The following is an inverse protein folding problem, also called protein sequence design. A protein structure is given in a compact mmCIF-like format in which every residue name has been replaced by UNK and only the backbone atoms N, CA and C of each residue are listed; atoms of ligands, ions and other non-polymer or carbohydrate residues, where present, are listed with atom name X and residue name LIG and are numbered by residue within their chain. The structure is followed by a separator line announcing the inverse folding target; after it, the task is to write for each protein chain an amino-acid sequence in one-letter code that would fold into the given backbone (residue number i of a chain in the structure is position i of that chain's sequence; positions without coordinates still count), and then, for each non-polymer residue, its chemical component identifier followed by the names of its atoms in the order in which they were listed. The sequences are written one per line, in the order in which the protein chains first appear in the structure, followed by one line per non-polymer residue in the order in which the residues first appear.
data_IF_793958595819
#
_entry.id   IF_793958595819
#
_cell.length_a   1.000
_cell.length_b   1.000
_cell.length_c   1.000
_cell.angle_alpha   90.00
_cell.angle_beta   90.00
_cell.angle_gamma   90.00
#
_symmetry.space_group_name_H-M   'P 1'
#
loop_
_entity.id
_entity.type
_entity.pdbx_description
1 polymer ?
#
# COMPACT_ATOMS: atom_id res chain seq x y z
N UNK A 1 11.61 -14.16 10.18
CA UNK A 1 12.68 -13.95 9.66
C UNK A 1 12.69 -13.61 8.56
N UNK A 2 12.06 -11.91 8.73
CA UNK A 2 12.21 -11.49 6.99
C UNK A 2 13.45 -10.05 7.51
N UNK A 3 14.26 -10.66 5.77
CA UNK A 3 15.26 -10.05 5.50
C UNK A 3 14.71 -8.25 5.27
N UNK A 4 16.18 -7.95 5.42
CA UNK A 4 15.74 -6.50 5.04
C UNK A 4 15.73 -6.64 3.60
N UNK A 5 14.76 -6.48 2.58
CA UNK A 5 14.94 -6.39 1.30
C UNK A 5 15.46 -5.03 0.91
N UNK A 6 16.40 -4.96 0.28
CA UNK A 6 17.10 -3.52 -0.34
C UNK A 6 15.63 -2.78 -1.12
N UNK A 7 15.50 -1.84 -1.75
CA UNK A 7 15.45 -0.90 -2.76
C UNK A 7 15.67 -1.78 -4.12
N UNK A 8 16.41 -2.88 -4.45
CA UNK A 8 16.61 -3.25 -5.58
C UNK A 8 15.27 -4.10 -5.59
N UNK A 9 14.26 -4.52 -5.47
CA UNK A 9 13.04 -4.83 -5.90
C UNK A 9 11.94 -4.03 -6.49
N UNK A 10 12.29 -2.51 -5.95
CA UNK A 10 11.84 -1.32 -7.12
C UNK A 10 12.52 -1.30 -7.91
N UNK A 11 13.71 -2.00 -8.04
CA UNK A 11 14.41 -1.54 -9.71
C UNK A 11 14.23 -2.41 -10.36
N UNK A 12 13.09 -3.39 -9.99
CA UNK A 12 12.57 -4.02 -10.67
C UNK A 12 11.16 -3.86 -11.84
N UNK A 13 10.73 -2.67 -10.78
CA UNK A 13 9.45 -2.07 -10.91
C UNK A 13 9.64 -0.66 -11.85
N UNK A 14 10.90 -0.15 -12.29
CA UNK A 14 11.28 1.12 -12.97
C UNK A 14 11.01 0.17 -15.02
N UNK A 15 10.83 -0.71 -14.81
CA UNK A 15 10.57 -1.04 -16.43
C UNK A 15 8.75 -1.24 -16.44
N UNK A 16 8.09 -0.49 -16.16
CA UNK A 16 6.69 -0.46 -16.41
C UNK A 16 6.59 0.60 -17.39
N UNK A 17 6.81 0.30 -18.62
CA UNK A 17 6.39 0.92 -19.53
C UNK A 17 5.00 1.33 -19.71
N UNK A 18 4.16 2.45 -20.56
CA UNK A 18 3.05 3.35 -20.44
C UNK A 18 1.96 2.42 -20.10
N UNK A 19 2.01 2.10 -18.92
CA UNK A 19 0.24 1.33 -18.66
C UNK A 19 -0.99 2.25 -19.31
N UNK A 20 -1.39 1.39 -20.10
CA UNK A 20 -2.96 2.66 -20.11
C UNK A 20 -3.92 2.31 -19.10
N UNK A 21 -3.86 3.12 -18.24
CA UNK A 21 -4.72 3.17 -17.61
C UNK A 21 -6.04 4.01 -17.53
N UNK A 22 -7.25 3.39 -17.39
CA UNK A 22 -7.78 1.84 -16.53
C UNK A 22 -7.15 0.62 -16.95
N UNK A 23 -6.94 -0.32 -16.37
CA UNK A 23 -6.64 -1.38 -16.93
C UNK A 23 -7.84 -1.88 -17.74
N UNK A 24 -7.84 -2.82 -18.50
CA UNK A 24 -8.85 -3.70 -19.15
C UNK A 24 -9.46 -4.17 -18.03
N UNK A 25 -10.73 -3.79 -17.83
CA UNK A 25 -11.76 -5.21 -16.51
C UNK A 25 -11.13 -6.69 -16.85
N UNK A 26 -10.92 -7.37 -15.64
CA UNK A 26 -10.32 -8.21 -15.19
C UNK A 26 -11.36 -9.26 -15.08
N UNK A 27 -11.73 -10.03 -16.79
CA UNK A 27 -12.72 -11.32 -16.72
C UNK A 27 -13.21 -12.02 -15.85
N UNK A 28 -13.45 -11.84 -14.83
CA UNK A 28 -13.91 -13.15 -14.11
C UNK A 28 -15.74 -13.24 -13.90
N UNK A 29 -15.69 -14.59 -14.07
CA UNK A 29 -17.13 -15.09 -14.41
C UNK A 29 -18.38 -14.87 -13.63
N UNK A 30 -17.76 -14.07 -12.61
CA UNK A 30 -19.58 -13.72 -11.48
C UNK A 30 -19.02 -12.46 -11.00
N UNK A 31 -18.59 -11.05 -11.41
CA UNK A 31 -18.48 -9.88 -10.89
C UNK A 31 -18.43 -8.73 -11.96
N UNK A 32 -19.36 -8.22 -11.80
CA UNK A 32 -19.74 -6.74 -12.54
C UNK A 32 -19.28 -5.63 -11.47
N UNK A 33 -18.18 -5.19 -11.82
CA UNK A 33 -17.90 -4.06 -10.81
C UNK A 33 -17.93 -2.78 -11.41
N UNK A 34 -18.86 -1.81 -10.89
CA UNK A 34 -18.74 -0.60 -10.88
C UNK A 34 -17.73 0.08 -10.96
N UNK A 35 -17.65 1.47 -11.42
CA UNK A 35 -16.48 2.42 -11.66
C UNK A 35 -16.63 2.80 -10.43
N UNK A 36 -14.90 3.03 -9.21
CA UNK A 36 -14.99 3.57 -8.06
C UNK A 36 -15.28 4.83 -8.11
N UNK A 37 -16.52 5.29 -7.28
CA UNK A 37 -16.77 6.55 -7.02
C UNK A 37 -16.40 7.46 -5.85
N UNK A 38 -16.38 8.47 -5.82
CA UNK A 38 -15.90 9.32 -4.55
C UNK A 38 -16.41 9.18 -3.36
N UNK A 39 -17.47 8.43 -3.40
CA UNK A 39 -18.77 8.39 -2.15
C UNK A 39 -17.78 6.61 -1.86
N UNK A 40 -17.07 5.88 -2.18
CA UNK A 40 -16.59 4.80 -2.20
C UNK A 40 -15.28 4.92 -1.47
N UNK A 41 -14.81 6.46 -1.49
CA UNK A 41 -13.25 6.27 -0.73
C UNK A 41 -13.17 6.04 0.59
N UNK A 42 -14.45 6.14 1.29
CA UNK A 42 -14.18 6.01 3.02
C UNK A 42 -14.28 4.17 2.94
N UNK A 43 -15.52 3.42 2.25
CA UNK A 43 -15.66 2.05 2.54
C UNK A 43 -14.41 1.25 1.99
N UNK A 44 -13.03 1.91 1.09
CA UNK A 44 -11.57 1.75 1.02
C UNK A 44 -10.85 2.03 1.28
N UNK A 45 -10.65 3.34 2.34
CA UNK A 45 -10.06 3.26 3.20
C UNK A 45 -10.40 2.54 4.71
N UNK A 46 -11.89 2.35 5.38
CA UNK A 46 -11.85 1.10 6.15
C UNK A 46 -11.41 -0.40 5.75
N UNK A 47 -11.68 -0.36 4.25
CA UNK A 47 -11.10 -1.67 3.86
C UNK A 47 -9.22 -1.97 3.83
N UNK A 48 -8.97 -0.97 3.52
CA UNK A 48 -7.50 -0.45 3.69
C UNK A 48 -7.34 -0.34 5.12
N UNK A 49 -7.71 0.05 6.37
CA UNK A 49 -7.81 0.28 7.32
C UNK A 49 -7.92 -1.04 7.97
N UNK A 50 -8.41 -2.08 7.48
CA UNK A 50 -9.18 -3.12 8.48
C UNK A 50 -7.91 -4.27 9.05
N UNK A 51 -8.45 -4.83 10.03
CA UNK A 51 -7.86 -5.82 10.32
C UNK A 51 -7.91 -7.21 9.63
N UNK A 52 -8.45 -7.59 8.67
CA UNK A 52 -8.32 -8.32 7.74
C UNK A 52 -6.93 -8.64 7.97
N UNK A 53 -5.83 -7.87 7.28
CA UNK A 53 -4.17 -8.23 7.07
C UNK A 53 -4.31 -8.48 8.60
N UNK A 54 -4.20 -8.48 9.31
CA UNK A 54 -3.58 -8.97 11.18
C UNK A 54 -3.88 -10.15 11.48
N UNK A 55 -5.04 -10.73 10.25
CA UNK A 55 -5.94 -11.73 10.50
C UNK A 55 -5.55 -13.22 9.49
N UNK A 56 -5.43 -12.42 8.13
CA UNK A 56 -4.92 -13.25 7.38
C UNK A 56 -3.36 -13.47 7.21
N UNK A 57 -2.96 -12.62 7.79
CA UNK A 57 -1.29 -12.77 7.41
C UNK A 57 -0.77 -12.37 9.06
N UNK A 58 -0.84 -13.33 9.92
CA UNK A 58 -0.63 -12.91 11.52
C UNK A 58 0.84 -12.61 11.76
N UNK A 59 1.87 -11.77 12.23
CA UNK A 59 3.33 -11.66 12.52
C UNK A 59 3.86 -11.19 11.35
N UNK A 60 3.20 -10.92 10.19
CA UNK A 60 3.69 -10.17 9.24
C UNK A 60 4.12 -8.48 9.22
N UNK A 61 4.64 -8.01 8.93
CA UNK A 61 4.53 -6.44 9.09
C UNK A 61 3.99 -6.09 7.57
N UNK A 62 3.03 -4.80 7.41
CA UNK A 62 2.72 -4.21 6.24
C UNK A 62 4.03 -2.79 6.16
N UNK A 63 4.29 -2.35 4.89
CA UNK A 63 4.48 -1.71 3.69
C UNK A 63 3.85 -0.84 2.92
N UNK A 64 3.99 0.68 3.16
CA UNK A 64 3.55 1.54 2.64
C UNK A 64 4.36 2.39 2.04
N UNK A 65 4.34 2.46 0.50
CA UNK A 65 4.99 3.65 0.32
C UNK A 65 4.31 5.01 -0.54
N UNK A 66 4.51 6.26 -0.40
CA UNK A 66 3.88 7.45 -0.99
C UNK A 66 5.03 8.10 -1.24
N UNK A 67 4.88 9.51 -1.82
CA UNK A 67 5.60 10.47 -2.50
C UNK A 67 5.73 11.54 -1.04
N UNK A 68 6.76 11.62 -0.48
CA UNK A 68 6.56 12.47 0.78
C UNK A 68 5.97 14.00 0.70
N UNK A 69 5.76 14.36 -0.39
CA UNK A 69 4.74 15.73 -0.79
C UNK A 69 3.48 15.54 -0.90
N UNK A 70 2.88 14.80 -0.81
CA UNK A 70 1.74 13.88 -0.33
C UNK A 70 1.13 13.76 0.93
N UNK A 71 1.71 15.17 1.27
CA UNK A 71 1.48 15.22 2.80
C UNK A 71 0.18 14.33 3.85
N UNK A 72 -0.86 14.38 3.11
CA UNK A 72 -2.21 14.15 3.42
C UNK A 72 -2.27 12.17 3.60
N UNK A 73 -1.72 11.66 2.54
CA UNK A 73 -1.55 9.66 2.76
C UNK A 73 -0.44 9.85 4.03
N UNK A 74 0.60 11.22 4.07
CA UNK A 74 1.59 10.81 5.21
C UNK A 74 0.57 10.83 6.56
N UNK A 75 0.24 11.71 6.52
CA UNK A 75 -0.91 11.72 7.90
C UNK A 75 -1.87 10.70 8.08
N UNK A 76 -2.36 10.18 7.23
CA UNK A 76 -3.18 8.78 7.14
C UNK A 76 -2.75 7.73 7.77
N UNK A 77 -1.21 7.75 6.83
CA UNK A 77 -0.69 6.54 7.27
C UNK A 77 0.13 6.79 8.89
N UNK A 78 0.08 8.09 9.52
CA UNK A 78 0.67 7.91 10.61
C UNK A 78 -0.60 7.60 11.46
N UNK A 79 -1.58 8.17 11.51
CA UNK A 79 -2.53 7.70 12.03
C UNK A 79 -3.01 5.93 12.06
N UNK A 80 -2.50 5.81 11.21
CA UNK A 80 -3.19 4.00 10.90
C UNK A 80 -1.94 3.53 11.48
N UNK A 81 -0.27 4.27 12.23
CA UNK A 81 0.02 3.36 12.60
C UNK A 81 1.64 2.86 11.97
N UNK A 82 1.65 3.69 10.93
CA UNK A 82 3.10 3.10 10.50
C UNK A 82 4.15 4.18 10.65
N UNK A 83 5.03 4.13 10.69
CA UNK A 83 6.04 4.54 10.87
C UNK A 83 6.95 4.87 9.87
N UNK A 84 7.39 5.68 9.88
CA UNK A 84 9.27 6.16 8.44
C UNK A 84 10.26 5.17 8.89
N UNK A 85 10.34 3.96 8.11
CA UNK A 85 11.56 3.66 7.82
C UNK A 85 12.27 4.19 7.24
N UNK A 86 12.33 4.63 5.94
CA UNK A 86 13.65 5.70 5.05
C UNK A 86 12.72 6.06 3.96
N UNK A 87 13.72 7.00 3.13
CA UNK A 87 13.09 7.98 2.17
C UNK A 87 13.81 7.87 1.24
N UNK A 88 13.63 6.93 -0.10
CA UNK A 88 14.35 7.07 -1.35
C UNK A 88 13.69 7.83 -2.15
N UNK A 89 14.23 7.93 -4.05
CA UNK A 89 14.03 8.52 -4.98
C UNK A 89 13.61 7.37 -5.37
N UNK A 90 12.38 7.65 -6.53
CA UNK A 90 11.89 6.64 -7.20
C UNK A 90 10.48 7.58 -8.42
N UNK A 91 10.33 6.95 -8.98
CA UNK A 91 9.25 7.27 -10.58
C UNK A 91 9.38 9.03 -10.29
N UNK A 92 10.62 9.90 -10.51
CA UNK A 92 11.23 10.98 -9.89
C UNK A 92 10.62 12.03 -8.92
N UNK A 93 10.41 11.69 -7.97
CA UNK A 93 9.95 11.62 -6.88
C UNK A 93 10.84 11.12 -5.67
N UNK A 94 10.57 12.15 -4.60
CA UNK A 94 11.33 11.33 -3.34
C UNK A 94 9.87 10.52 -2.90
N UNK A 95 10.46 9.65 -2.32
CA UNK A 95 9.22 8.44 -1.80
C UNK A 95 9.55 8.71 -0.05
N UNK A 96 8.42 8.36 0.81
CA UNK A 96 8.39 7.91 1.87
C UNK A 96 8.12 6.12 1.98
N UNK A 97 9.00 5.19 2.56
CA UNK A 97 8.66 4.35 2.81
C UNK A 97 8.23 4.11 4.66
N UNK A 98 6.99 3.65 4.46
CA UNK A 98 6.42 3.52 6.23
C UNK A 98 6.38 1.80 6.74
N UNK A 99 6.38 1.30 7.56
CA UNK A 99 5.98 -0.06 8.18
C UNK A 99 4.82 0.33 9.11
N UNK A 100 3.51 -0.83 9.69
CA UNK A 100 3.37 -0.79 10.20
C UNK A 100 3.46 -2.35 10.95
N UNK A 101 4.20 -2.35 12.30
CA UNK A 101 4.37 -3.83 13.07
C UNK A 101 3.38 -4.93 12.82
N UNK A 102 3.50 -5.94 12.85
CA UNK A 102 2.20 -7.06 12.94
C UNK A 102 1.32 -7.18 14.55
N UNK A 103 0.45 -7.00 14.66
CA UNK A 103 -0.41 -7.27 15.96
C UNK A 103 0.46 -8.61 16.53
N UNK A 104 0.65 -8.59 17.25
CA UNK A 104 1.15 -9.61 18.82
C UNK A 104 -0.35 -10.26 18.97
N UNK A 105 -0.34 -11.26 18.60
CA UNK A 105 -1.17 -12.49 19.11
C UNK A 105 -1.21 -12.24 20.60
N UNK A 106 -2.44 -12.31 21.16
CA UNK A 106 -2.78 -12.06 22.50
C UNK A 106 -2.82 -13.85 22.72
N UNK A 107 -2.02 -13.90 23.68
CA UNK A 107 -1.90 -15.78 23.77
C UNK A 107 -2.97 -16.45 24.65
#
# INVERSE_FOLDING_TARGET
MIAAWSVDWLAGMTGLGPVAWPPEPIRTERLVLRGAEARDRAAFIELLASDWFDTVLPGEPVVLTTQTANAASMRLAAKLGFTEVERFQAWDAEQWLGLRPPVTPSK
#
